data_IF_028424584296
#
_entry.id   IF_028424584296
#
_cell.length_a   1.000
_cell.length_b   1.000
_cell.length_c   1.000
_cell.angle_alpha   90.00
_cell.angle_beta   90.00
_cell.angle_gamma   90.00
#
_symmetry.space_group_name_H-M   'P 1'
#
loop_
_entity.id
_entity.type
_entity.pdbx_description
1 polymer ?
#
# COMPACT_ATOMS: atom_id res chain seq x y z
N UNK A 1 -25.42 -16.63 25.75
CA UNK A 1 -24.29 -16.49 27.23
C UNK A 1 -23.62 -15.34 26.52
N UNK A 2 -23.96 -14.18 27.43
CA UNK A 2 -22.62 -13.09 27.28
C UNK A 2 -21.26 -13.85 28.36
N UNK A 3 -20.40 -13.30 27.14
CA UNK A 3 -18.95 -13.00 27.59
C UNK A 3 -18.73 -12.04 28.68
N UNK A 4 -18.21 -12.51 30.08
CA UNK A 4 -17.47 -11.58 30.94
C UNK A 4 -16.57 -10.72 30.73
N UNK A 5 -16.50 -9.81 31.29
CA UNK A 5 -15.41 -8.32 30.83
C UNK A 5 -13.82 -8.82 30.93
N UNK A 6 -14.08 -9.64 31.64
CA UNK A 6 -12.30 -9.92 31.87
C UNK A 6 -12.08 -10.85 30.18
N UNK A 7 -13.22 -11.80 29.70
CA UNK A 7 -12.91 -13.09 28.50
C UNK A 7 -13.25 -11.81 27.65
N UNK A 8 -13.73 -10.61 27.52
CA UNK A 8 -13.96 -9.67 26.40
C UNK A 8 -12.55 -9.14 26.25
N UNK A 9 -11.96 -8.86 27.62
CA UNK A 9 -10.41 -8.04 27.40
C UNK A 9 -9.27 -9.34 27.13
N UNK A 10 -8.99 -10.34 27.12
CA UNK A 10 -8.49 -11.93 26.30
C UNK A 10 -8.93 -11.41 24.87
N UNK A 11 -10.28 -11.05 24.35
CA UNK A 11 -10.11 -11.14 23.03
C UNK A 11 -10.15 -10.04 22.32
N UNK A 12 -10.04 -9.07 23.19
CA UNK A 12 -9.97 -7.66 22.81
C UNK A 12 -8.05 -7.53 22.49
N UNK A 13 -7.63 -8.35 22.85
CA UNK A 13 -5.81 -8.46 22.91
C UNK A 13 -5.72 -9.87 21.76
N UNK A 14 -6.33 -10.09 21.62
CA UNK A 14 -5.68 -11.14 20.74
C UNK A 14 -6.10 -10.95 19.52
N UNK A 15 -7.58 -9.78 19.10
CA UNK A 15 -8.09 -9.50 18.24
C UNK A 15 -6.92 -8.07 17.36
N UNK A 16 -6.85 -7.14 18.34
CA UNK A 16 -5.36 -6.93 18.25
C UNK A 16 -4.17 -6.72 17.70
N UNK A 17 -3.34 -7.84 17.73
CA UNK A 17 -2.26 -8.70 18.02
C UNK A 17 -2.84 -9.05 16.07
N UNK A 18 -3.86 -9.70 15.80
CA UNK A 18 -4.21 -10.31 14.88
C UNK A 18 -3.71 -8.70 13.83
N UNK A 19 -4.65 -8.07 14.19
CA UNK A 19 -5.25 -6.91 13.17
C UNK A 19 -3.91 -6.30 13.01
N UNK A 20 -3.10 -5.94 14.05
CA UNK A 20 -1.96 -5.27 14.29
C UNK A 20 -0.49 -5.98 13.21
N UNK A 21 -0.42 -7.32 13.17
CA UNK A 21 0.05 -8.02 12.25
C UNK A 21 0.12 -7.86 10.67
N UNK A 22 -1.67 -8.17 10.60
CA UNK A 22 -1.93 -7.70 9.45
C UNK A 22 -1.51 -6.09 8.75
N UNK A 23 -1.46 -5.31 9.49
CA UNK A 23 -1.06 -4.06 9.83
C UNK A 23 0.37 -3.70 9.29
N UNK A 24 0.86 -4.71 9.66
CA UNK A 24 2.77 -5.01 9.15
C UNK A 24 2.81 -5.66 8.26
N UNK A 25 1.98 -6.58 7.49
CA UNK A 25 1.87 -6.98 6.98
C UNK A 25 1.75 -6.27 5.57
N UNK A 26 0.89 -5.54 5.32
CA UNK A 26 0.83 -4.41 4.23
C UNK A 26 1.36 -3.16 4.25
N UNK A 27 2.51 -2.94 5.45
CA UNK A 27 3.27 -1.81 5.23
C UNK A 27 4.56 -2.65 4.77
N UNK A 28 4.75 -3.92 5.07
CA UNK A 28 5.89 -4.60 4.71
C UNK A 28 6.09 -4.62 2.70
N UNK A 29 4.59 -4.97 2.39
CA UNK A 29 4.51 -5.01 1.16
C UNK A 29 4.37 -3.64 0.06
N UNK A 30 3.98 -2.69 0.67
CA UNK A 30 4.03 -1.41 0.11
C UNK A 30 5.63 -1.06 0.27
N UNK A 31 6.27 -1.70 1.24
CA UNK A 31 7.77 -1.04 1.23
C UNK A 31 8.77 -2.02 0.20
N UNK A 32 8.56 -2.94 -0.31
CA UNK A 32 8.87 -3.99 -0.74
C UNK A 32 8.76 -3.64 -2.24
N UNK A 33 7.21 -2.95 -2.28
CA UNK A 33 7.12 -2.94 -3.85
C UNK A 33 7.62 -1.43 -4.33
N UNK A 34 7.80 -1.02 -3.46
CA UNK A 34 8.80 0.69 -3.85
C UNK A 34 10.25 -0.12 -4.42
N UNK A 35 11.02 -0.82 -3.54
CA UNK A 35 11.58 -2.35 -3.80
C UNK A 35 12.27 -2.02 -5.39
N UNK A 36 10.87 -2.97 -5.46
CA UNK A 36 11.10 -3.84 -6.73
C UNK A 36 10.77 -2.38 -7.85
N UNK A 37 10.53 -1.19 -7.64
CA UNK A 37 9.90 -0.38 -8.36
C UNK A 37 11.17 -0.12 -9.10
N UNK A 38 11.96 0.63 -8.24
CA UNK A 38 13.38 1.15 -8.65
C UNK A 38 14.16 -0.06 -9.52
N UNK A 39 14.14 -1.34 -8.67
CA UNK A 39 14.99 -2.67 -9.14
C UNK A 39 14.55 -2.75 -10.57
N UNK A 40 13.31 -3.24 -10.93
CA UNK A 40 12.61 -3.02 -12.43
C UNK A 40 13.11 -1.84 -13.15
N UNK A 41 12.94 -0.65 -12.73
CA UNK A 41 13.26 0.67 -13.38
C UNK A 41 14.64 0.62 -14.35
N UNK A 42 15.60 0.54 -13.12
CA UNK A 42 17.03 0.21 -13.30
C UNK A 42 17.17 -0.87 -14.24
N UNK A 43 16.93 -2.18 -13.96
CA UNK A 43 17.36 -3.53 -14.91
C UNK A 43 16.76 -3.25 -15.97
N UNK A 44 15.86 -3.00 -16.13
CA UNK A 44 14.42 -1.90 -17.65
C UNK A 44 15.68 -1.27 -18.16
N UNK A 45 16.17 0.09 -17.59
CA UNK A 45 16.73 0.54 -18.46
C UNK A 45 18.61 0.51 -18.78
N UNK A 46 19.16 -0.45 -18.22
CA UNK A 46 20.42 -0.87 -18.38
C UNK A 46 20.18 -2.38 -19.73
N UNK A 47 19.21 -2.70 -19.90
CA UNK A 47 18.98 -3.75 -20.85
C UNK A 47 19.39 -2.68 -22.12
N UNK A 48 20.66 -3.87 -23.09
CA UNK A 48 20.66 -3.12 -24.62
C UNK A 48 19.84 -3.46 -25.12
N UNK A 49 19.06 -2.56 -25.91
CA UNK A 49 18.76 -3.05 -27.15
C UNK A 49 18.11 -1.39 -27.67
N UNK A 50 16.99 -1.15 -28.51
CA UNK A 50 16.44 -0.38 -29.14
C UNK A 50 16.36 1.44 -28.41
N UNK A 51 16.20 2.20 -28.84
CA UNK A 51 15.95 2.89 -27.92
C UNK A 51 14.31 3.36 -27.31
N UNK A 52 13.42 2.65 -28.17
CA UNK A 52 12.35 2.83 -27.79
C UNK A 52 12.22 1.29 -26.33
N UNK A 53 12.79 0.64 -26.43
CA UNK A 53 12.52 -0.06 -24.68
C UNK A 53 12.85 0.10 -23.89
N UNK A 54 13.47 1.67 -23.47
CA UNK A 54 13.39 2.09 -22.44
C UNK A 54 12.33 2.87 -22.08
N UNK A 55 10.92 2.70 -22.98
CA UNK A 55 9.89 2.99 -22.76
C UNK A 55 9.30 1.94 -21.69
N UNK A 56 9.76 0.52 -21.89
CA UNK A 56 9.27 -0.49 -21.03
C UNK A 56 9.42 -0.07 -19.41
N UNK A 57 10.25 0.52 -19.09
CA UNK A 57 10.88 1.15 -17.41
C UNK A 57 9.22 1.90 -17.28
N UNK A 58 8.45 2.43 -17.47
CA UNK A 58 7.24 2.99 -17.38
C UNK A 58 6.47 1.98 -16.88
N UNK A 59 6.53 0.78 -17.15
CA UNK A 59 5.54 -0.59 -16.75
C UNK A 59 5.27 -0.57 -15.41
N UNK A 60 6.70 -1.15 -15.05
CA UNK A 60 6.68 -1.03 -13.42
C UNK A 60 6.30 0.07 -12.34
N UNK A 61 6.82 0.99 -13.11
CA UNK A 61 6.24 2.86 -12.20
C UNK A 61 4.93 2.49 -11.92
N UNK A 62 4.02 2.43 -13.29
CA UNK A 62 2.47 2.56 -13.16
C UNK A 62 1.86 1.41 -12.13
N UNK A 63 1.73 -0.01 -12.94
CA UNK A 63 1.47 -0.79 -12.00
C UNK A 63 1.84 -1.21 -10.20
N UNK A 64 3.13 -0.47 -10.15
CA UNK A 64 3.74 -0.46 -8.38
C UNK A 64 3.55 0.79 -7.85
N UNK A 65 2.78 1.77 -8.95
CA UNK A 65 1.78 2.88 -8.05
C UNK A 65 0.46 2.63 -7.89
N UNK A 66 0.14 1.93 -8.44
CA UNK A 66 -1.31 1.42 -7.94
C UNK A 66 -1.13 0.39 -7.04
N UNK A 67 -0.51 -1.03 -6.64
CA UNK A 67 -0.26 -1.12 -5.74
C UNK A 67 0.21 -1.36 -4.73
N UNK A 68 1.23 -0.38 -4.50
CA UNK A 68 1.37 0.59 -3.69
C UNK A 68 0.21 1.20 -3.00
N UNK A 69 -0.31 1.87 -3.21
CA UNK A 69 -1.46 2.47 -3.28
C UNK A 69 -2.61 2.00 -2.68
N UNK A 70 -3.05 0.43 -2.96
CA UNK A 70 -3.65 -0.61 -2.77
C UNK A 70 -3.61 -0.75 -1.43
N UNK A 71 -2.03 -1.34 -0.89
CA UNK A 71 -1.78 -1.71 -0.02
C UNK A 71 -1.71 -0.77 1.18
N UNK A 72 -1.92 0.46 1.07
CA UNK A 72 -1.27 1.77 1.93
C UNK A 72 -3.05 1.98 2.05
N UNK A 73 -3.68 1.71 1.37
CA UNK A 73 -5.07 2.06 1.22
C UNK A 73 -5.88 0.33 2.35
N UNK A 74 -5.56 -0.88 1.89
CA UNK A 74 -5.70 -1.89 3.17
C UNK A 74 -5.32 -1.60 4.65
N UNK A 75 -3.76 -0.72 4.54
CA UNK A 75 -3.40 -0.50 5.70
C UNK A 75 -4.36 0.04 6.87
N UNK A 76 -4.90 1.55 5.98
CA UNK A 76 -5.10 2.26 6.84
C UNK A 76 -7.05 1.84 6.86
N UNK A 77 -7.61 0.78 5.90
CA UNK A 77 -8.56 -0.09 6.54
C UNK A 77 -8.64 -0.67 8.11
N UNK A 78 -7.02 -1.45 7.81
CA UNK A 78 -7.29 -2.28 9.06
C UNK A 78 -6.66 -0.97 10.34
N UNK A 79 -5.93 -0.05 10.13
CA UNK A 79 -6.15 0.85 11.26
C UNK A 79 -7.14 0.89 11.90
N UNK A 80 -8.12 1.48 11.02
CA UNK A 80 -9.66 1.64 11.02
C UNK A 80 -10.60 0.72 12.15
N UNK A 81 -10.54 -0.31 11.47
CA UNK A 81 -10.64 -1.60 12.49
C UNK A 81 -10.20 -2.15 13.74
N UNK A 82 -8.79 -1.70 13.87
CA UNK A 82 -7.68 -2.09 14.83
C UNK A 82 -8.75 -1.09 16.24
N UNK A 83 -8.90 0.70 15.90
CA UNK A 83 -9.47 1.34 16.57
C UNK A 83 -10.63 1.02 17.08
N UNK A 84 -11.33 0.48 16.50
CA UNK A 84 -13.03 -0.13 16.34
C UNK A 84 -12.77 -1.05 17.34
N UNK A 85 -12.30 -2.16 17.57
CA UNK A 85 -11.67 -3.47 18.46
C UNK A 85 -11.42 -2.34 19.70
N UNK A 86 -10.32 -1.52 20.03
CA UNK A 86 -10.22 -0.76 21.24
C UNK A 86 -10.50 0.06 21.57
N UNK A 87 -12.12 0.40 20.69
CA UNK A 87 -13.20 1.40 21.68
C UNK A 87 -14.40 0.29 22.00
N UNK A 88 -14.80 -0.38 21.57
CA UNK A 88 -16.03 -0.70 21.44
C UNK A 88 -15.70 -2.46 22.27
N UNK A 89 -15.02 -3.38 21.64
CA UNK A 89 -14.64 -4.33 22.45
C UNK A 89 -14.81 -5.00 23.95
N UNK A 90 -15.04 -3.94 24.62
CA UNK A 90 -15.11 -4.27 26.46
C UNK A 90 -16.56 -3.99 26.45
N UNK A 91 -17.29 -3.34 25.37
CA UNK A 91 -18.68 -3.31 25.96
C UNK A 91 -19.86 -4.30 24.72
N UNK A 92 -19.22 -4.89 24.05
CA UNK A 92 -19.84 -5.70 22.89
C UNK A 92 -18.87 -6.49 21.94
N UNK A 93 -19.90 -7.77 22.30
CA UNK A 93 -19.13 -9.23 21.41
C UNK A 93 -19.92 -8.67 19.55
N UNK A 94 -20.26 -7.82 19.21
CA UNK A 94 -20.27 -7.94 18.18
C UNK A 94 -19.40 -7.44 17.28
N UNK A 95 -19.31 -8.73 15.81
CA UNK A 95 -18.53 -8.95 15.18
C UNK A 95 -17.02 -9.55 15.70
N UNK A 96 -16.98 -10.18 16.86
CA UNK A 96 -16.10 -10.80 17.50
C UNK A 96 -15.22 -11.62 16.68
N UNK A 97 -14.05 -11.47 16.45
CA UNK A 97 -13.13 -12.09 15.47
C UNK A 97 -13.39 -12.03 14.02
N UNK A 98 -14.02 -10.87 13.46
CA UNK A 98 -14.25 -10.45 12.79
C UNK A 98 -13.47 -9.63 11.93
N UNK A 99 -12.36 -10.26 10.89
CA UNK A 99 -11.33 -9.33 10.70
C UNK A 99 -11.66 -8.77 9.14
N UNK A 100 -12.73 -8.78 9.24
CA UNK A 100 -13.82 -8.14 7.64
C UNK A 100 -13.34 -6.25 7.77
N UNK A 101 -12.04 -6.19 6.75
CA UNK A 101 -12.09 -4.51 7.24
C UNK A 101 -13.17 -3.51 6.55
N UNK A 102 -14.15 -4.53 5.36
CA UNK A 102 -14.74 -3.74 4.50
C UNK A 102 -15.94 -3.08 4.55
N UNK A 103 -16.04 -3.06 6.07
CA UNK A 103 -16.87 -2.30 6.96
C UNK A 103 -16.80 -0.86 6.64
N UNK A 104 -15.50 -0.66 7.01
CA UNK A 104 -14.73 0.55 6.88
C UNK A 104 -14.50 1.70 5.71
N UNK A 105 -14.58 0.35 4.67
CA UNK A 105 -14.65 1.45 3.41
C UNK A 105 -14.98 2.80 3.31
N UNK A 106 -16.28 2.68 3.57
CA UNK A 106 -17.17 4.63 3.33
C UNK A 106 -16.39 5.41 4.49
N UNK A 107 -15.81 4.84 5.30
CA UNK A 107 -14.81 5.61 6.17
C UNK A 107 -13.94 6.27 5.75
N UNK A 108 -12.79 5.82 4.69
CA UNK A 108 -11.21 6.00 4.53
C UNK A 108 -11.43 6.31 2.78
N UNK A 109 -10.89 7.14 2.32
CA UNK A 109 -10.51 7.75 1.46
C UNK A 109 -10.69 6.98 0.49
N UNK A 110 -10.58 7.47 -0.90
CA UNK A 110 -10.72 6.95 -2.32
C UNK A 110 -9.31 6.64 -2.79
N UNK A 111 -8.92 5.51 -3.35
CA UNK A 111 -7.70 5.17 -3.66
C UNK A 111 -7.13 5.90 -4.27
N UNK A 112 -7.94 6.73 -5.58
CA UNK A 112 -7.37 7.92 -6.22
C UNK A 112 -6.79 8.72 -5.37
N UNK A 113 -7.13 9.04 -4.25
CA UNK A 113 -6.82 10.32 -3.62
C UNK A 113 -5.55 9.92 -3.00
N UNK A 114 -5.35 8.91 -2.85
CA UNK A 114 -4.39 8.42 -1.64
C UNK A 114 -2.98 7.96 -2.68
N UNK A 115 -3.58 7.65 -4.05
CA UNK A 115 -2.45 7.66 -5.65
C UNK A 115 -1.70 8.75 -5.42
N UNK A 116 -2.93 9.92 -5.49
CA UNK A 116 -2.09 11.22 -5.76
C UNK A 116 -1.51 11.86 -3.96
N UNK A 117 -1.51 11.21 -2.98
CA UNK A 117 -1.06 11.70 -1.67
C UNK A 117 0.33 11.89 -1.77
N UNK A 118 0.73 13.41 -1.28
CA UNK A 118 2.22 13.54 -1.32
C UNK A 118 3.51 12.60 -1.09
N UNK A 119 3.50 11.27 -0.38
CA UNK A 119 4.29 10.15 0.23
C UNK A 119 4.55 9.78 -1.36
N UNK A 120 3.24 9.34 -2.25
CA UNK A 120 2.94 8.26 -3.34
C UNK A 120 3.62 8.87 -4.54
N UNK A 121 3.13 10.81 -4.49
CA UNK A 121 3.30 11.48 -5.82
C UNK A 121 4.99 11.63 -5.62
N UNK A 122 5.67 11.74 -4.59
CA UNK A 122 6.92 12.72 -4.45
C UNK A 122 7.60 11.22 -5.04
N UNK A 123 7.35 9.46 -4.60
CA UNK A 123 8.29 8.55 -4.92
C UNK A 123 8.14 8.44 -6.26
N UNK A 124 6.82 8.38 -6.33
CA UNK A 124 6.44 7.52 -8.18
C UNK A 124 6.64 8.61 -9.27
N UNK A 125 6.19 10.14 -8.86
CA UNK A 125 6.69 11.12 -9.84
C UNK A 125 7.81 11.31 -9.49
N UNK A 126 8.61 11.00 -8.99
CA UNK A 126 10.24 11.35 -8.82
C UNK A 126 11.42 10.50 -9.95
N UNK A 127 10.98 9.08 -9.54
CA UNK A 127 11.07 8.48 -10.64
C UNK A 127 10.43 8.55 -12.27
N UNK A 128 9.21 9.12 -12.28
CA UNK A 128 8.80 8.95 -13.81
C UNK A 128 8.87 10.16 -14.36
N UNK A 129 9.61 11.42 -13.66
CA UNK A 129 10.42 12.66 -14.02
C UNK A 129 12.05 12.06 -14.93
N UNK A 130 12.62 11.20 -13.96
CA UNK A 130 13.77 10.89 -13.93
C UNK A 130 13.67 9.91 -15.25
N UNK A 131 13.11 8.91 -15.54
CA UNK A 131 12.36 8.13 -16.05
C UNK A 131 12.99 8.77 -17.26
N UNK A 132 11.99 9.92 -17.64
CA UNK A 132 11.47 10.80 -18.83
C UNK A 132 12.84 11.65 -19.42
N UNK A 133 13.24 12.32 -18.23
CA UNK A 133 14.29 12.74 -18.77
C UNK A 133 15.62 11.95 -19.47
N UNK A 134 16.01 10.86 -18.95
CA UNK A 134 16.48 9.75 -19.45
C UNK A 134 16.02 9.35 -20.83
N UNK A 135 15.25 8.98 -20.98
CA UNK A 135 14.39 8.36 -22.03
C UNK A 135 14.65 10.08 -23.26
N UNK A 136 14.25 10.96 -23.47
CA UNK A 136 14.88 11.95 -24.09
C UNK A 136 16.05 12.51 -24.27
N UNK A 137 17.17 12.09 -23.10
CA UNK A 137 18.05 12.28 -23.57
C UNK A 137 19.26 10.92 -24.69
N UNK A 138 18.40 10.15 -24.34
CA UNK A 138 18.89 9.13 -25.07
C UNK A 138 17.74 9.09 -26.72
N UNK A 139 17.11 9.65 -26.47
CA UNK A 139 16.21 9.60 -28.31
C UNK A 139 17.40 11.07 -29.06
N UNK A 140 17.62 12.14 -27.71
CA UNK A 140 18.14 13.82 -28.55
C UNK A 140 19.82 13.02 -28.64
N UNK A 141 20.42 12.13 -28.05
CA UNK A 141 22.05 12.11 -29.06
C UNK A 141 21.86 10.56 -29.71
N UNK A 142 21.15 9.93 -29.46
CA UNK A 142 20.92 8.90 -30.71
C UNK A 142 20.31 9.33 -32.09
N UNK A 143 19.79 10.12 -32.67
CA UNK A 143 19.23 10.66 -33.25
C UNK A 143 19.70 11.82 -34.35
#
# INVERSE_FOLDING_TARGET
MSFTKEELKEFMVEELKIVQDIIKRMALNSFLIKGWTITLVVATLLLKGEKFQAFIAFIPILVFWYLDTYFLWLERLYRRLYDWIRTNRLNTDEYLFDMNYRRFIKDEQSRLRIMFSLTLGWFYGSIFVLTLIYVACLIIKGG
#
